data_IF_544350790905
#
_entry.id   IF_544350790905
#
_cell.length_a   1.000
_cell.length_b   1.000
_cell.length_c   1.000
_cell.angle_alpha   90.00
_cell.angle_beta   90.00
_cell.angle_gamma   90.00
#
_symmetry.space_group_name_H-M   'P 1'
#
loop_
_entity.id
_entity.type
_entity.pdbx_description
1 polymer ?
#
# COMPACT_ATOMS: atom_id res chain seq x y z
N UNK A 1 34.51 37.79 42.28
CA UNK A 1 34.68 36.55 43.47
C UNK A 1 33.54 35.30 42.64
N UNK A 2 34.12 34.60 41.13
CA UNK A 2 33.01 33.86 40.53
C UNK A 2 33.40 32.48 41.46
N UNK A 3 33.00 31.17 42.18
CA UNK A 3 33.54 30.36 42.87
C UNK A 3 33.36 29.61 42.18
N UNK A 4 34.75 28.81 41.66
CA UNK A 4 34.64 28.07 40.67
C UNK A 4 33.93 26.22 41.41
N UNK A 5 34.08 26.23 42.48
CA UNK A 5 33.25 25.30 42.90
C UNK A 5 31.54 25.52 42.58
N UNK A 6 30.53 26.25 42.47
CA UNK A 6 29.30 26.28 41.67
C UNK A 6 28.97 26.22 40.32
N UNK A 7 30.37 26.14 39.40
CA UNK A 7 29.94 25.64 38.35
C UNK A 7 29.68 24.17 37.86
N UNK A 8 29.50 23.26 38.34
CA UNK A 8 29.26 21.88 38.28
C UNK A 8 27.90 22.12 38.84
N UNK A 9 27.36 22.26 40.17
CA UNK A 9 26.05 22.15 40.49
C UNK A 9 25.16 23.30 39.54
N UNK A 10 25.50 24.54 38.48
CA UNK A 10 24.62 24.96 37.49
C UNK A 10 24.57 24.12 36.70
N UNK A 11 25.61 23.66 36.10
CA UNK A 11 25.89 22.64 35.19
C UNK A 11 24.48 21.62 35.06
N UNK A 12 24.91 21.09 36.33
CA UNK A 12 23.99 20.32 36.93
C UNK A 12 22.68 20.78 36.57
N UNK A 13 21.84 21.29 37.39
CA UNK A 13 20.46 22.13 36.99
C UNK A 13 20.03 22.52 35.71
N UNK A 14 21.01 22.62 35.11
CA UNK A 14 20.88 23.28 33.40
C UNK A 14 20.63 21.85 32.62
N UNK A 15 21.35 20.92 33.15
CA UNK A 15 21.44 19.99 32.30
C UNK A 15 19.70 19.17 32.51
N UNK A 16 19.23 19.04 34.01
CA UNK A 16 17.87 18.73 34.43
C UNK A 16 16.97 19.74 33.73
N UNK A 17 17.29 21.13 33.73
CA UNK A 17 16.12 21.81 33.26
C UNK A 17 16.06 21.91 31.61
N UNK A 18 17.30 21.48 30.74
CA UNK A 18 17.18 21.41 29.45
C UNK A 18 16.50 19.65 28.77
N UNK A 19 16.87 18.29 29.72
CA UNK A 19 16.01 17.51 29.97
C UNK A 19 14.07 17.45 30.24
N UNK A 20 14.06 18.17 31.12
CA UNK A 20 12.79 18.15 30.99
C UNK A 20 11.83 19.60 30.14
N UNK A 21 13.05 20.38 29.89
CA UNK A 21 12.23 21.46 28.44
C UNK A 21 12.21 20.39 26.97
N UNK A 22 13.72 19.01 26.77
CA UNK A 22 13.17 18.71 25.81
C UNK A 22 12.14 17.45 25.77
N UNK A 23 12.23 16.83 26.89
CA UNK A 23 10.92 16.15 26.99
C UNK A 23 9.39 17.00 27.05
N UNK A 24 9.31 17.99 27.31
CA UNK A 24 7.89 18.72 26.83
C UNK A 24 7.37 19.03 25.79
N UNK A 25 9.28 19.46 24.66
CA UNK A 25 8.70 19.45 23.24
C UNK A 25 8.33 18.16 23.02
N UNK A 26 9.31 17.21 23.17
CA UNK A 26 8.79 15.63 22.81
C UNK A 26 7.81 15.20 22.56
N UNK A 27 7.47 15.40 23.80
CA UNK A 27 5.29 15.31 23.75
C UNK A 27 5.19 15.70 23.52
N UNK A 28 4.90 17.25 23.49
CA UNK A 28 3.78 18.57 22.68
C UNK A 28 4.41 17.98 21.34
N UNK A 29 5.04 17.73 20.35
CA UNK A 29 5.64 17.14 19.45
C UNK A 29 4.80 15.61 19.36
N UNK A 30 5.13 15.21 19.94
CA UNK A 30 4.52 13.18 20.12
C UNK A 30 2.71 13.68 20.37
N UNK A 31 1.79 14.21 20.61
CA UNK A 31 1.00 14.50 21.65
C UNK A 31 -0.20 14.94 20.32
N UNK A 32 0.62 15.66 19.20
CA UNK A 32 0.12 16.15 18.43
C UNK A 32 0.25 15.66 16.85
N UNK A 33 1.71 15.10 16.80
CA UNK A 33 1.48 13.65 15.39
C UNK A 33 1.59 12.53 15.50
N UNK A 34 1.14 12.39 17.00
CA UNK A 34 0.62 10.30 17.10
C UNK A 34 -1.04 10.71 16.53
N UNK A 35 -1.98 11.61 17.30
CA UNK A 35 -3.36 11.60 16.73
C UNK A 35 -3.26 12.39 15.58
N UNK A 36 -2.38 12.72 14.61
CA UNK A 36 -2.27 13.33 12.87
C UNK A 36 -2.04 12.05 12.62
N UNK A 37 -0.76 10.96 13.11
CA UNK A 37 -1.01 10.45 12.32
C UNK A 37 -1.79 8.93 12.28
N UNK A 38 -2.61 8.96 13.33
CA UNK A 38 -3.49 7.84 14.08
C UNK A 38 -4.68 8.68 12.92
N UNK A 39 -5.40 9.79 12.84
CA UNK A 39 -6.26 10.16 12.17
C UNK A 39 -6.16 9.89 10.71
N UNK A 40 -4.96 9.94 9.95
CA UNK A 40 -4.54 9.70 8.80
C UNK A 40 -4.84 7.87 8.80
N UNK A 41 -3.79 6.55 9.79
CA UNK A 41 -4.34 5.92 9.41
C UNK A 41 -5.91 5.52 9.94
N UNK A 42 -6.71 5.68 10.00
CA UNK A 42 -8.00 5.41 11.10
C UNK A 42 -9.17 6.18 9.95
N UNK A 43 -8.63 6.45 9.15
CA UNK A 43 -9.66 6.93 7.83
C UNK A 43 -9.47 6.05 6.56
N UNK A 44 -9.98 5.10 7.07
CA UNK A 44 -10.07 3.77 5.59
C UNK A 44 -10.43 4.01 4.42
N UNK A 45 -11.10 5.20 4.47
CA UNK A 45 -11.93 5.84 3.38
C UNK A 45 -10.77 7.13 2.42
N UNK A 46 -9.52 7.31 3.62
CA UNK A 46 -8.92 8.33 2.52
C UNK A 46 -7.65 7.51 1.68
N UNK A 47 -7.66 6.36 2.62
CA UNK A 47 -6.45 5.32 2.20
C UNK A 47 -7.09 4.51 0.87
N UNK A 48 -8.42 4.43 1.33
CA UNK A 48 -9.06 3.57 -0.04
C UNK A 48 -9.31 4.45 -1.38
N UNK A 49 -9.57 5.65 -1.38
CA UNK A 49 -9.23 6.69 -2.29
C UNK A 49 -8.07 6.87 -2.78
N UNK A 50 -7.10 6.75 -2.15
CA UNK A 50 -5.42 6.76 -3.09
C UNK A 50 -5.05 5.73 -3.55
N UNK A 51 -5.63 4.34 -3.20
CA UNK A 51 -5.74 2.86 -3.32
C UNK A 51 -6.19 2.49 -4.48
N UNK A 52 -7.62 3.04 -4.65
CA UNK A 52 -8.88 2.64 -6.04
C UNK A 52 -8.10 3.89 -6.99
N UNK A 53 -7.73 4.78 -6.70
CA UNK A 53 -6.79 5.56 -7.51
C UNK A 53 -5.70 4.87 -8.53
N UNK A 54 -4.95 4.43 -7.58
CA UNK A 54 -3.55 3.66 -7.69
C UNK A 54 -4.19 2.39 -8.75
N UNK A 55 -4.55 2.09 -8.20
CA UNK A 55 -5.48 0.57 -8.99
C UNK A 55 -6.22 0.58 -10.31
N UNK A 56 -6.66 2.19 -10.52
CA UNK A 56 -7.46 2.58 -11.86
C UNK A 56 -6.04 2.72 -12.85
N UNK A 57 -5.30 3.67 -12.17
CA UNK A 57 -4.07 3.78 -13.38
C UNK A 57 -3.25 2.30 -13.55
N UNK A 58 -3.06 1.03 -12.59
CA UNK A 58 -2.60 0.20 -12.62
C UNK A 58 -3.74 -0.96 -14.02
N UNK A 59 -5.26 -0.70 -14.05
CA UNK A 59 -5.70 -1.18 -14.68
C UNK A 59 -5.40 -0.56 -16.42
N UNK A 60 -5.58 0.44 -16.16
CA UNK A 60 -5.21 1.27 -17.43
C UNK A 60 -3.86 0.44 -18.22
N UNK A 61 -2.97 0.78 -17.30
CA UNK A 61 -1.56 0.11 -18.13
C UNK A 61 -1.95 -1.29 -18.14
N UNK A 62 -2.90 -2.14 -17.35
CA UNK A 62 -3.31 -3.59 -18.20
C UNK A 62 -3.56 -3.57 -19.35
N UNK A 63 -4.62 -2.75 -19.38
CA UNK A 63 -5.55 -2.09 -20.55
C UNK A 63 -4.83 -1.81 -21.87
N UNK A 64 -3.78 -1.20 -21.81
CA UNK A 64 -2.75 -0.95 -22.62
C UNK A 64 -1.71 -2.04 -23.05
N UNK A 65 -1.65 -2.41 -22.40
CA UNK A 65 -0.52 -4.04 -22.85
C UNK A 65 -1.36 -4.66 -23.00
N UNK A 66 -2.71 -5.11 -22.88
CA UNK A 66 -3.81 -5.81 -23.44
C UNK A 66 -3.87 -5.19 -24.98
N UNK A 67 -4.07 -4.22 -25.33
CA UNK A 67 -4.22 -3.72 -26.89
C UNK A 67 -2.85 -4.04 -27.16
N UNK A 68 -1.79 -3.86 -27.23
CA UNK A 68 -0.14 -4.08 -27.44
C UNK A 68 -0.32 -5.06 -27.54
N UNK A 69 -0.52 -6.14 -27.25
CA UNK A 69 -0.73 -7.74 -27.29
C UNK A 69 -1.56 -8.14 -28.29
N UNK A 70 -2.62 -7.44 -28.49
CA UNK A 70 -3.70 -8.02 -29.22
C UNK A 70 -2.83 -7.66 -30.71
N UNK A 71 -2.12 -6.37 -30.59
CA UNK A 71 -2.27 -5.82 -32.20
C UNK A 71 -0.87 -6.80 -32.19
N UNK A 72 0.00 -7.55 -31.52
CA UNK A 72 0.74 -8.16 -31.91
C UNK A 72 0.52 -9.70 -32.31
N UNK A 73 -0.58 -9.94 -31.53
CA UNK A 73 -1.43 -11.22 -31.90
C UNK A 73 -2.09 -10.94 -33.46
N UNK A 74 -2.99 -10.18 -33.95
CA UNK A 74 -2.94 -9.82 -35.05
C UNK A 74 -2.12 -9.59 -36.17
N UNK A 75 -0.72 -9.23 -35.75
CA UNK A 75 0.20 -9.29 -36.72
C UNK A 75 1.20 -10.51 -36.76
N UNK A 76 0.99 -11.46 -35.84
CA UNK A 76 1.39 -12.76 -36.11
C UNK A 76 0.41 -13.74 -37.15
N UNK A 77 -1.12 -13.48 -36.48
CA UNK A 77 -1.72 -14.08 -37.44
C UNK A 77 -1.83 -13.52 -38.81
N UNK A 78 -1.83 -12.10 -39.30
CA UNK A 78 -1.56 -12.00 -40.32
C UNK A 78 -0.52 -11.77 -41.66
N UNK A 79 0.80 -12.05 -40.44
CA UNK A 79 2.05 -12.33 -41.10
C UNK A 79 1.65 -14.15 -41.42
N UNK A 80 0.78 -14.85 -40.73
CA UNK A 80 1.12 -16.63 -41.35
C UNK A 80 -0.03 -16.72 -42.29
N UNK A 81 -0.89 -15.63 -42.56
CA UNK A 81 -1.85 -15.78 -43.56
C UNK A 81 -1.25 -15.44 -44.78
N UNK A 82 -0.30 -14.76 -44.79
CA UNK A 82 0.53 -13.92 -45.73
C UNK A 82 1.24 -15.33 -46.72
N UNK A 83 1.92 -15.71 -45.70
CA UNK A 83 3.18 -16.78 -45.99
C UNK A 83 2.52 -18.36 -46.79
N UNK A 84 2.86 -18.65 -47.94
CA UNK A 84 2.37 -19.32 -48.75
C UNK A 84 3.01 -20.94 -47.85
N UNK A 85 2.17 -21.87 -48.15
CA UNK A 85 2.46 -23.14 -47.64
C UNK A 85 3.85 -23.69 -48.45
N UNK A 86 4.97 -23.08 -49.11
CA UNK A 86 5.79 -23.70 -50.06
C UNK A 86 7.70 -22.30 -49.37
N UNK A 87 6.73 -21.67 -48.69
CA UNK A 87 8.02 -20.74 -48.05
C UNK A 87 9.31 -21.50 -46.82
N UNK A 88 10.18 -21.27 -47.30
CA UNK A 88 11.02 -21.81 -46.26
C UNK A 88 11.01 -21.18 -45.08
N UNK A 89 10.29 -20.21 -44.95
CA UNK A 89 10.49 -19.20 -44.17
C UNK A 89 9.01 -19.40 -42.65
N UNK A 90 7.96 -20.70 -43.37
CA UNK A 90 6.99 -20.86 -42.63
C UNK A 90 6.83 -21.65 -41.41
N UNK A 91 8.03 -22.90 -41.47
CA UNK A 91 8.32 -23.23 -40.54
C UNK A 91 9.02 -22.49 -39.21
N UNK A 92 9.57 -21.28 -39.38
CA UNK A 92 9.70 -20.77 -37.99
C UNK A 92 8.56 -20.04 -38.16
N UNK A 93 7.87 -19.56 -38.75
CA UNK A 93 6.33 -19.20 -38.50
C UNK A 93 5.55 -19.76 -37.87
N UNK A 94 5.06 -21.20 -38.22
CA UNK A 94 4.30 -22.11 -37.74
C UNK A 94 4.88 -22.75 -35.95
N UNK A 95 6.10 -22.36 -35.40
CA UNK A 95 6.88 -22.28 -33.86
C UNK A 95 6.22 -21.14 -33.34
N UNK A 96 6.31 -19.31 -33.52
CA UNK A 96 5.93 -18.48 -33.37
C UNK A 96 4.52 -18.68 -33.22
N UNK A 97 3.72 -19.19 -34.29
CA UNK A 97 1.92 -19.48 -34.11
C UNK A 97 1.92 -20.70 -32.84
N UNK A 98 2.20 -21.27 -33.25
CA UNK A 98 2.35 -22.39 -31.71
C UNK A 98 2.33 -22.09 -30.50
N UNK A 99 3.54 -20.79 -30.36
CA UNK A 99 3.96 -20.26 -29.02
C UNK A 99 3.00 -19.38 -28.65
N UNK A 100 2.08 -18.52 -29.91
CA UNK A 100 1.29 -17.65 -29.99
C UNK A 100 0.03 -18.49 -28.82
N UNK A 101 -0.32 -19.60 -29.75
CA UNK A 101 -1.64 -20.43 -28.98
C UNK A 101 -1.63 -20.99 -27.72
N UNK A 102 -0.22 -21.12 -27.44
CA UNK A 102 0.32 -22.03 -26.13
C UNK A 102 0.31 -20.99 -25.16
N UNK A 103 0.73 -19.57 -25.13
CA UNK A 103 1.07 -19.22 -23.93
C UNK A 103 0.44 -18.02 -24.08
N UNK A 104 -0.16 -17.23 -25.11
CA UNK A 104 -1.15 -16.07 -25.22
C UNK A 104 -2.26 -16.42 -24.48
N UNK A 105 -2.81 -15.44 -23.80
CA UNK A 105 -4.20 -15.08 -23.13
C UNK A 105 -5.25 -14.85 -24.29
N UNK A 106 -4.62 -14.45 -25.48
CA UNK A 106 -5.73 -14.00 -26.36
C UNK A 106 -5.11 -14.56 -27.13
N UNK A 107 -6.35 -16.05 -27.71
CA UNK A 107 -5.83 -16.53 -28.93
C UNK A 107 -6.02 -16.53 -30.28
N UNK A 108 -5.17 -16.42 -30.96
CA UNK A 108 -4.80 -15.47 -32.66
C UNK A 108 -5.99 -15.80 -33.44
N UNK A 109 -6.60 -17.04 -33.21
CA UNK A 109 -7.86 -17.59 -33.77
C UNK A 109 -9.87 -16.31 -33.24
N UNK A 110 -9.38 -15.92 -31.85
CA UNK A 110 -10.23 -15.10 -31.24
C UNK A 110 -10.10 -13.70 -31.90
N UNK A 111 -8.76 -13.53 -32.59
CA UNK A 111 -8.88 -11.96 -32.71
C UNK A 111 -9.00 -11.56 -34.32
N UNK A 112 -10.02 -11.98 -34.76
CA UNK A 112 -11.09 -11.86 -36.15
C UNK A 112 -11.78 -10.92 -35.32
N UNK A 113 -12.53 -9.97 -35.70
CA UNK A 113 -13.72 -9.15 -35.40
C UNK A 113 -14.80 -9.97 -35.42
N UNK A 114 -16.55 -9.75 -35.33
CA UNK A 114 -17.69 -10.27 -35.38
C UNK A 114 -17.73 -11.35 -36.70
N UNK A 115 -17.18 -10.63 -37.73
CA UNK A 115 -17.13 -10.95 -39.35
C UNK A 115 -15.43 -12.44 -39.34
N UNK A 116 -15.18 -12.76 -38.71
CA UNK A 116 -13.51 -12.96 -38.84
C UNK A 116 -12.44 -12.52 -39.63
N UNK A 117 -13.05 -10.96 -39.95
CA UNK A 117 -11.99 -10.19 -40.27
C UNK A 117 -11.15 -9.70 -39.12
N UNK A 118 -9.58 -9.78 -39.92
CA UNK A 118 -8.87 -9.14 -39.39
C UNK A 118 -8.95 -7.71 -38.68
N UNK A 119 -8.90 -6.91 -37.99
CA UNK A 119 -8.53 -5.96 -37.30
C UNK A 119 -7.05 -5.01 -37.76
N UNK A 120 -7.10 -4.92 -39.24
CA UNK A 120 -5.76 -4.28 -39.76
C UNK A 120 -5.76 -3.05 -39.80
N UNK A 121 -7.02 -2.20 -39.59
CA UNK A 121 -6.84 -0.70 -39.38
C UNK A 121 -6.23 -0.43 -37.61
N UNK A 122 -6.15 -1.41 -37.38
CA UNK A 122 -4.86 -1.24 -36.39
C UNK A 122 -3.42 -1.93 -35.91
N UNK A 123 -3.24 -2.11 -36.99
CA UNK A 123 -1.65 -3.05 -37.11
C UNK A 123 -1.21 -1.94 -38.13
N UNK A 124 0.06 -0.94 -37.81
CA UNK A 124 1.19 -0.30 -38.33
C UNK A 124 1.49 -0.80 -39.31
N UNK A 125 1.42 -0.25 -40.63
CA UNK A 125 1.86 -0.72 -41.97
C UNK A 125 3.72 -1.39 -41.52
N UNK A 126 4.64 -0.79 -40.62
CA UNK A 126 5.49 -1.83 -40.42
C UNK A 126 5.42 -2.83 -39.63
N UNK A 127 4.17 -3.26 -38.73
CA UNK A 127 3.84 -4.14 -38.38
C UNK A 127 3.25 -5.03 -39.72
N UNK A 128 3.36 -5.24 -40.58
CA UNK A 128 3.22 -6.32 -42.08
C UNK A 128 4.67 -6.79 -42.24
N UNK A 129 5.54 -6.24 -42.07
CA UNK A 129 6.63 -6.97 -43.00
C UNK A 129 7.36 -7.85 -42.33
N UNK A 130 7.16 -8.32 -41.02
CA UNK A 130 8.00 -9.35 -40.80
C UNK A 130 7.93 -10.24 -41.41
N UNK A 131 7.54 -10.81 -42.51
CA UNK A 131 7.16 -11.98 -43.57
C UNK A 131 8.49 -12.03 -44.20
N UNK A 132 9.20 -10.85 -44.64
CA UNK A 132 10.22 -11.03 -45.28
C UNK A 132 11.38 -11.11 -45.37
N UNK A 133 11.85 -11.37 -44.00
CA UNK A 133 13.31 -11.68 -43.68
C UNK A 133 13.29 -12.53 -42.48
N UNK A 134 14.10 -13.43 -42.01
CA UNK A 134 14.14 -14.27 -40.64
C UNK A 134 14.48 -13.31 -39.61
N UNK A 135 15.14 -12.02 -39.69
CA UNK A 135 15.05 -11.09 -38.78
C UNK A 135 13.92 -10.16 -38.39
N UNK A 136 12.76 -10.24 -39.37
CA UNK A 136 11.70 -9.85 -38.94
C UNK A 136 10.99 -10.64 -38.31
N UNK A 137 11.41 -12.29 -38.86
CA UNK A 137 10.09 -13.39 -37.52
C UNK A 137 11.18 -13.43 -36.16
N UNK A 138 12.29 -12.97 -36.35
CA UNK A 138 12.66 -12.98 -35.15
C UNK A 138 12.06 -11.83 -33.95
N UNK A 139 12.22 -10.58 -34.53
CA UNK A 139 11.97 -9.24 -34.25
C UNK A 139 11.14 -9.63 -33.44
N UNK A 140 9.64 -10.22 -34.53
CA UNK A 140 8.64 -10.15 -34.00
C UNK A 140 8.03 -11.33 -33.09
N UNK A 141 8.48 -12.40 -33.21
CA UNK A 141 9.07 -13.38 -31.89
C UNK A 141 9.73 -13.20 -30.46
N UNK A 142 10.63 -12.18 -30.67
CA UNK A 142 10.69 -11.03 -29.24
C UNK A 142 9.67 -10.26 -28.77
N UNK A 143 9.33 -9.86 -30.24
CA UNK A 143 8.02 -8.54 -29.52
C UNK A 143 6.51 -9.27 -28.90
N UNK A 144 6.58 -10.50 -29.25
CA UNK A 144 5.19 -10.99 -28.70
C UNK A 144 5.91 -11.93 -27.42
N UNK A 145 6.94 -12.37 -27.35
CA UNK A 145 7.39 -13.09 -25.68
C UNK A 145 7.28 -11.93 -24.52
N UNK A 146 7.79 -10.77 -25.34
CA UNK A 146 7.56 -8.80 -25.00
C UNK A 146 6.93 -8.57 -23.92
N UNK A 147 5.31 -8.56 -25.00
CA UNK A 147 4.11 -8.19 -24.71
C UNK A 147 2.98 -9.00 -24.31
N UNK A 148 3.48 -10.60 -24.20
CA UNK A 148 3.22 -11.51 -22.97
C UNK A 148 3.68 -11.43 -21.92
N UNK A 149 4.61 -11.49 -21.39
CA UNK A 149 5.73 -11.37 -20.09
C UNK A 149 4.94 -9.98 -19.48
N UNK A 150 4.81 -8.61 -20.20
CA UNK A 150 4.69 -7.65 -19.97
C UNK A 150 3.01 -7.64 -19.49
N UNK A 151 2.01 -8.08 -20.33
CA UNK A 151 1.00 -8.59 -19.57
C UNK A 151 0.37 -9.14 -18.56
N UNK A 152 1.01 -10.54 -18.59
CA UNK A 152 1.06 -11.77 -17.17
C UNK A 152 1.23 -10.94 -16.14
N UNK A 153 2.19 -9.98 -16.25
CA UNK A 153 3.36 -9.39 -14.93
C UNK A 153 2.19 -8.44 -14.64
N UNK A 154 1.75 -7.60 -15.04
CA UNK A 154 0.87 -6.67 -15.33
C UNK A 154 -0.67 -6.75 -14.37
N UNK A 155 -0.85 -8.08 -14.93
CA UNK A 155 -2.34 -9.15 -14.48
C UNK A 155 -2.06 -9.17 -13.57
N UNK A 156 -1.05 -10.01 -12.95
CA UNK A 156 -0.47 -10.73 -11.56
C UNK A 156 -0.73 -9.65 -10.31
N UNK A 157 -0.05 -8.57 -10.88
CA UNK A 157 0.27 -7.50 -10.03
C UNK A 157 -0.97 -6.84 -9.70
N UNK A 158 -1.74 -6.45 -10.67
CA UNK A 158 -3.32 -5.99 -11.09
C UNK A 158 -4.26 -7.16 -9.66
N UNK A 159 -4.13 -8.15 -9.84
CA UNK A 159 -5.00 -9.10 -9.49
C UNK A 159 -4.59 -8.99 -7.92
N UNK A 160 -3.28 -9.23 -7.56
CA UNK A 160 -2.50 -9.07 -6.31
C UNK A 160 -2.97 -7.74 -5.38
N UNK A 161 -3.32 -6.49 -5.91
CA UNK A 161 -3.90 -5.44 -5.55
C UNK A 161 -5.20 -5.04 -5.34
N UNK A 162 -6.26 -6.04 -6.22
CA UNK A 162 -7.71 -5.87 -6.15
C UNK A 162 -8.16 -6.37 -4.57
N UNK A 163 -7.40 -7.21 -4.36
CA UNK A 163 -8.24 -7.70 -2.85
C UNK A 163 -8.03 -7.26 -2.07
N UNK A 164 -6.80 -6.31 -1.57
CA UNK A 164 -6.57 -5.40 -0.82
C UNK A 164 -7.60 -4.04 -0.71
N UNK A 165 -8.19 -3.43 -2.04
CA UNK A 165 -8.54 -2.22 -2.27
C UNK A 165 -10.33 -2.99 -2.11
N UNK A 166 -10.47 -4.81 -2.50
CA UNK A 166 -11.91 -4.60 -2.20
C UNK A 166 -12.07 -4.81 -0.53
N UNK A 167 -11.17 -5.16 0.50
CA UNK A 167 -11.14 -5.49 1.44
C UNK A 167 -11.42 -4.15 2.61
N UNK A 168 -10.47 -3.19 1.86
CA UNK A 168 -11.06 -1.51 2.34
C UNK A 168 -11.67 -0.83 1.92
N UNK A 169 -12.66 -1.41 0.50
CA UNK A 169 -13.99 -0.92 0.07
C UNK A 169 -15.08 -1.50 1.21
N UNK A 170 -14.95 -2.93 1.80
CA UNK A 170 -16.43 -3.87 2.56
C UNK A 170 -15.39 -3.05 3.94
N UNK A 171 -14.70 -2.64 4.62
CA UNK A 171 -14.50 -1.71 5.70
C UNK A 171 -15.52 -0.52 5.64
N UNK A 172 -14.82 -0.11 4.49
CA UNK A 172 -15.61 1.38 4.26
C UNK A 172 -17.14 1.33 4.27
N UNK A 173 -17.49 0.27 3.34
CA UNK A 173 -18.87 -0.09 3.15
C UNK A 173 -19.34 -0.17 4.54
N UNK A 174 -18.96 -0.96 5.59
CA UNK A 174 -19.61 -1.60 6.74
C UNK A 174 -19.78 -0.59 7.69
N UNK A 175 -18.70 0.16 7.51
CA UNK A 175 -18.55 1.55 8.61
C UNK A 175 -19.65 2.80 8.09
N UNK A 176 -19.89 2.83 7.02
CA UNK A 176 -21.16 3.93 6.45
C UNK A 176 -22.74 3.11 6.62
N UNK A 177 -22.62 1.50 6.41
CA UNK A 177 -24.24 1.02 6.99
C UNK A 177 -24.14 0.60 7.86
N UNK A 178 -23.33 0.82 8.94
CA UNK A 178 -23.17 0.20 10.15
C UNK A 178 -23.99 -1.32 10.68
N UNK A 179 -24.12 -1.61 9.32
CA UNK A 179 -24.22 -3.43 9.16
C UNK A 179 -22.88 -4.08 8.88
N UNK A 180 -21.79 -4.56 9.76
CA UNK A 180 -20.83 -5.46 10.03
C UNK A 180 -20.90 -6.76 9.20
N UNK A 181 -21.06 -6.93 8.49
CA UNK A 181 -21.57 -8.37 7.47
C UNK A 181 -19.65 -8.89 7.20
N UNK A 182 -19.41 -9.86 7.82
CA UNK A 182 -18.28 -10.52 8.13
C UNK A 182 -18.00 -10.79 6.50
N UNK A 183 -16.14 -10.19 5.93
CA UNK A 183 -15.99 -10.70 5.04
C UNK A 183 -15.38 -11.81 4.55
N UNK A 184 -15.90 -12.43 3.52
CA UNK A 184 -15.39 -13.69 3.43
C UNK A 184 -14.10 -14.60 4.06
N UNK A 185 -14.56 -15.78 4.99
CA UNK A 185 -12.94 -16.21 5.55
C UNK A 185 -12.31 -15.50 6.32
N UNK A 186 -13.03 -14.36 7.05
CA UNK A 186 -12.74 -13.54 8.29
C UNK A 186 -13.83 -13.72 9.19
N UNK A 187 -13.34 -13.84 10.43
CA UNK A 187 -13.45 -14.23 11.28
C UNK A 187 -14.90 -12.82 11.99
N UNK A 188 -15.86 -13.12 12.61
CA UNK A 188 -16.63 -11.65 13.02
C UNK A 188 -15.91 -10.64 13.73
N UNK A 189 -15.04 -11.58 14.80
CA UNK A 189 -14.85 -10.60 15.83
C UNK A 189 -13.65 -9.51 15.82
N UNK A 190 -12.32 -10.20 14.52
CA UNK A 190 -11.46 -9.89 13.87
C UNK A 190 -12.05 -8.30 12.85
N UNK A 191 -12.98 -8.63 12.17
CA UNK A 191 -13.84 -7.94 11.07
C UNK A 191 -14.34 -6.49 12.26
N UNK A 192 -15.23 -6.64 13.09
CA UNK A 192 -15.47 -6.06 14.67
C UNK A 192 -14.40 -5.25 14.84
N UNK A 193 -12.78 -5.56 14.95
CA UNK A 193 -11.62 -5.24 15.66
C UNK A 193 -11.42 -3.98 14.29
N UNK A 194 -11.28 -4.73 13.35
CA UNK A 194 -10.69 -3.52 11.98
C UNK A 194 -11.53 -2.57 11.77
N UNK A 195 -13.22 -3.12 12.07
CA UNK A 195 -14.09 -2.10 12.09
C UNK A 195 -14.33 -0.29 13.04
N UNK A 196 -14.47 -1.26 14.11
CA UNK A 196 -14.64 -0.56 15.60
C UNK A 196 -13.69 -0.06 16.50
N UNK A 197 -12.91 -1.61 16.64
CA UNK A 197 -12.02 -1.17 17.93
C UNK A 197 -10.83 -0.30 17.67
N UNK A 198 -9.96 -0.44 16.48
CA UNK A 198 -9.00 0.28 16.06
C UNK A 198 -9.06 1.66 16.38
N UNK A 199 -9.55 2.61 15.46
CA UNK A 199 -9.55 3.82 16.51
C UNK A 199 -9.83 4.21 17.96
N UNK A 200 -10.75 3.33 18.31
CA UNK A 200 -10.74 3.41 20.06
C UNK A 200 -9.30 3.30 20.95
N UNK A 201 -8.65 2.37 20.56
CA UNK A 201 -7.30 1.49 20.62
C UNK A 201 -6.16 2.43 20.64
N UNK A 202 -6.65 3.43 19.68
CA UNK A 202 -5.72 4.25 19.12
C UNK A 202 -5.72 5.39 20.11
N UNK A 203 -6.95 6.00 20.37
CA UNK A 203 -7.75 7.01 21.52
C UNK A 203 -7.30 6.75 22.43
N UNK A 204 -7.07 5.69 23.28
CA UNK A 204 -6.93 4.82 24.82
C UNK A 204 -5.52 5.09 24.70
N UNK A 205 -4.55 4.87 24.06
CA UNK A 205 -2.96 4.63 23.70
C UNK A 205 -3.03 6.19 23.85
N UNK A 206 -3.51 7.52 23.12
CA UNK A 206 -2.89 8.66 23.57
C UNK A 206 -3.43 9.24 25.21
N UNK A 207 -4.71 8.85 25.63
CA UNK A 207 -4.75 9.44 26.77
C UNK A 207 -4.11 8.73 28.32
N UNK A 208 -3.75 7.66 28.11
CA UNK A 208 -2.58 6.81 28.42
C UNK A 208 -1.40 7.20 28.65
N UNK A 209 -0.79 7.65 27.43
CA UNK A 209 0.54 8.34 27.12
C UNK A 209 0.98 10.27 27.83
N UNK A 210 -0.63 10.93 27.82
CA UNK A 210 -0.58 12.21 28.19
C UNK A 210 -0.81 11.89 29.69
N UNK A 211 -1.35 10.66 30.45
CA UNK A 211 -1.31 10.38 32.24
C UNK A 211 -0.07 10.07 32.39
N UNK A 212 0.74 9.27 31.90
CA UNK A 212 2.13 9.11 32.32
C UNK A 212 3.01 10.34 32.06
N UNK A 213 2.95 10.92 30.95
CA UNK A 213 3.65 12.71 31.10
C UNK A 213 3.61 13.48 32.04
N UNK A 214 1.98 13.39 32.46
CA UNK A 214 2.19 14.30 33.83
C UNK A 214 2.40 13.80 34.67
N UNK A 215 2.49 12.68 35.44
CA UNK A 215 3.08 11.90 36.09
C UNK A 215 4.61 11.79 36.65
N UNK A 216 5.23 11.96 34.88
CA UNK A 216 6.54 12.57 35.04
C UNK A 216 6.91 13.26 35.72
N UNK A 217 6.35 14.58 35.30
CA UNK A 217 6.43 15.95 35.37
C UNK A 217 6.11 15.98 36.51
N UNK A 218 5.09 15.56 37.33
CA UNK A 218 5.18 15.97 39.23
C UNK A 218 6.01 15.25 39.96
N UNK A 219 6.50 13.57 39.49
CA UNK A 219 7.78 13.31 40.05
C UNK A 219 8.78 14.15 39.95
N UNK A 220 9.13 14.55 38.95
CA UNK A 220 10.21 15.66 38.38
C UNK A 220 10.26 16.69 39.59
N UNK A 221 9.36 17.31 39.40
CA UNK A 221 8.88 18.31 40.59
C UNK A 221 8.77 18.46 42.00
N UNK A 222 8.42 17.24 42.57
CA UNK A 222 8.85 16.24 43.73
C UNK A 222 10.16 16.38 44.03
N UNK A 223 11.02 16.03 42.69
CA UNK A 223 12.42 15.71 43.16
C UNK A 223 13.05 16.72 43.20
N UNK A 224 12.50 18.02 42.27
CA UNK A 224 13.39 19.06 42.16
C UNK A 224 13.18 20.49 43.15
N UNK A 225 11.90 20.18 44.12
CA UNK A 225 11.76 21.17 44.99
C UNK A 225 11.73 20.86 46.71
N UNK A 226 13.24 19.61 46.32
CA UNK A 226 14.37 20.06 47.66
C UNK A 226 13.98 19.87 49.13
N UNK A 227 12.48 19.10 49.27
CA UNK A 227 12.30 19.19 50.53
C UNK A 227 11.49 17.73 51.00
N UNK A 228 12.74 17.15 51.87
CA UNK A 228 11.93 16.11 53.07
C UNK A 228 11.12 16.99 53.58
N UNK A 229 9.89 16.88 53.88
CA UNK A 229 9.29 15.01 54.58
C UNK A 229 8.04 14.07 53.48
N UNK A 230 8.40 13.31 53.94
CA UNK A 230 7.31 11.70 53.26
C UNK A 230 5.66 12.45 52.84
N UNK A 231 5.99 12.83 51.48
CA UNK A 231 4.33 12.28 51.07
C UNK A 231 3.91 11.82 50.10
N UNK A 232 4.62 10.58 50.31
CA UNK A 232 3.89 9.40 49.16
C UNK A 232 2.54 9.73 48.71
N UNK A 233 1.71 9.57 47.76
CA UNK A 233 0.58 9.89 47.48
C UNK A 233 -0.14 8.62 48.34
N UNK A 234 0.23 7.62 47.97
CA UNK A 234 -0.08 6.16 49.43
C UNK A 234 -0.56 6.26 50.50
N UNK A 235 0.59 7.37 51.04
CA UNK A 235 0.41 8.17 52.71
C UNK A 235 -1.05 8.42 52.77
N UNK A 236 -1.58 9.02 51.64
CA UNK A 236 -2.59 10.49 52.50
C UNK A 236 -3.71 9.32 52.07
N UNK A 237 -3.90 8.37 50.98
CA UNK A 237 -4.93 7.49 51.00
C UNK A 237 -5.18 7.04 52.31
N UNK A 238 -4.55 6.22 52.74
CA UNK A 238 -4.32 5.56 53.89
C UNK A 238 -4.83 6.07 55.17
N UNK A 239 -4.46 7.67 55.24
CA UNK A 239 -5.06 9.19 55.82
C UNK A 239 -6.08 9.00 55.63
N UNK A 240 -6.70 9.23 54.72
CA UNK A 240 -8.02 9.34 54.19
C UNK A 240 -9.15 7.94 54.78
N UNK A 241 -8.54 6.88 54.41
CA UNK A 241 -9.09 5.99 54.54
C UNK A 241 -9.50 5.67 56.36
N UNK A 242 -8.59 6.38 56.79
CA UNK A 242 -8.11 5.94 58.62
C UNK A 242 -9.39 7.20 59.22
N UNK A 243 -9.85 8.39 58.84
CA UNK A 243 -10.05 9.11 58.79
C UNK A 243 -11.86 9.33 58.66
N UNK A 244 -12.10 8.19 57.94
CA UNK A 244 -13.68 7.68 57.77
C UNK A 244 -14.36 6.52 58.91
N UNK A 245 -13.39 5.86 59.68
CA UNK A 245 -13.64 5.12 60.47
C UNK A 245 -14.06 5.68 62.36
#
# INVERSE_FOLDING_TARGET
>A
HFNAADLPRYGISLSNAFGLLVSVFLLGYGLVAIPKLLWRHASPETSWRVEINRLGRLAERVNDASFELNTVVTAVQATHLQMTRRDPLQKYMEVIYKYAETESPIKPQSTGGINGALDLEAVSVDDLDYGVSIQGLAQLRRRLQRAVSVYTGLSTQYCRKVGRVQELDAICKSRRAMECGPWPGVPRHVWIYKCIIRPYVFRLASIVLAIVSISVICAEATIGAGRNPDLSPLSIIVHLERNHS
#
